data_IF_702600261477
#
_entry.id   IF_702600261477
#
_cell.length_a   1.000
_cell.length_b   1.000
_cell.length_c   1.000
_cell.angle_alpha   90.00
_cell.angle_beta   90.00
_cell.angle_gamma   90.00
#
_symmetry.space_group_name_H-M   'P 1'
#
loop_
_entity.id
_entity.type
_entity.pdbx_description
1 polymer ?
#
# COMPACT_ATOMS: atom_id res chain seq x y z
N UNK A 1 -2.50 -12.79 10.36
CA UNK A 1 -1.89 -11.81 10.35
C UNK A 1 -1.89 -10.62 11.42
N UNK A 2 -1.16 -9.86 11.33
CA UNK A 2 -0.91 -8.70 12.63
C UNK A 2 -1.37 -7.47 11.43
N UNK A 3 -2.29 -6.40 12.33
CA UNK A 3 -2.05 -5.11 11.61
C UNK A 3 -1.13 -4.63 10.46
N UNK A 4 -1.09 -4.05 9.70
CA UNK A 4 -0.45 -3.67 8.84
C UNK A 4 -0.40 -2.45 8.20
N UNK A 5 0.69 -1.66 7.74
CA UNK A 5 -0.08 0.12 6.96
C UNK A 5 0.83 0.29 5.87
N UNK A 6 0.77 0.55 4.98
CA UNK A 6 1.29 0.64 3.76
C UNK A 6 0.93 2.05 3.31
N UNK A 7 1.89 2.40 2.78
CA UNK A 7 1.86 3.97 1.77
C UNK A 7 1.52 3.76 0.42
N UNK A 8 0.85 4.54 -0.22
CA UNK A 8 0.30 4.42 -2.19
C UNK A 8 0.92 5.42 -2.57
N UNK A 9 1.87 4.42 -3.51
CA UNK A 9 3.18 5.19 -4.15
C UNK A 9 2.12 6.20 -5.04
N UNK A 10 2.86 6.55 -5.92
CA UNK A 10 2.78 7.48 -7.34
C UNK A 10 2.96 6.38 -8.81
N UNK A 11 3.64 5.31 -8.21
CA UNK A 11 3.64 3.95 -8.78
C UNK A 11 2.60 3.52 -9.38
N UNK A 12 2.25 2.68 -10.15
CA UNK A 12 1.53 1.60 -11.00
C UNK A 12 1.35 0.28 -11.34
N UNK A 13 0.41 -0.32 -11.27
CA UNK A 13 0.43 -1.72 -11.69
C UNK A 13 0.00 -1.81 -13.13
N UNK A 14 0.01 -3.13 -13.67
CA UNK A 14 -0.10 -3.21 -15.32
C UNK A 14 -1.77 -2.34 -15.70
N UNK A 15 -2.36 -3.04 -14.41
CA UNK A 15 -3.99 -2.60 -14.45
C UNK A 15 -4.43 -1.63 -14.22
N UNK A 16 -3.45 -0.69 -13.87
CA UNK A 16 -3.33 1.06 -13.55
C UNK A 16 -3.93 0.87 -11.85
N UNK A 17 -4.15 -0.35 -11.27
CA UNK A 17 -3.91 -0.26 -9.83
C UNK A 17 -2.65 0.39 -8.93
N UNK A 18 -2.90 1.28 -7.94
CA UNK A 18 -2.17 2.27 -7.29
C UNK A 18 -0.79 0.65 -6.42
N UNK A 19 0.53 1.12 -6.40
CA UNK A 19 1.43 0.35 -5.75
C UNK A 19 1.54 0.64 -4.31
N UNK A 20 1.76 -0.09 -3.66
CA UNK A 20 2.05 0.31 -2.08
C UNK A 20 3.28 0.12 -1.49
N UNK A 21 3.90 0.92 -1.06
CA UNK A 21 5.07 1.54 -0.53
C UNK A 21 4.99 0.65 1.13
N UNK A 22 5.37 -0.53 1.25
CA UNK A 22 5.59 -1.24 2.31
C UNK A 22 6.78 -1.90 2.99
N UNK A 23 6.99 -2.66 4.16
CA UNK A 23 8.05 -3.19 4.88
C UNK A 23 7.49 -4.47 5.45
N UNK A 24 7.34 -5.49 4.99
CA UNK A 24 6.66 -6.82 5.39
C UNK A 24 7.67 -7.66 5.00
N UNK A 25 8.21 -8.40 6.09
CA UNK A 25 9.27 -9.28 5.98
C UNK A 25 10.93 -8.84 5.22
N UNK A 26 10.77 -8.82 4.23
CA UNK A 26 12.33 -8.58 3.39
C UNK A 26 12.54 -7.61 2.93
N UNK A 27 12.06 -6.42 4.19
CA UNK A 27 12.60 -5.01 3.64
C UNK A 27 11.67 -4.18 3.27
N UNK A 28 12.20 -2.88 2.83
CA UNK A 28 10.91 -2.32 1.72
C UNK A 28 10.64 -2.39 0.96
N UNK A 29 9.48 -2.49 0.30
CA UNK A 29 9.28 -2.97 -1.40
C UNK A 29 7.75 -2.09 -1.44
N UNK A 30 8.26 -1.63 -2.94
CA UNK A 30 7.08 -1.58 -3.70
C UNK A 30 6.37 -2.29 -4.36
N UNK A 31 5.04 -2.82 -4.31
CA UNK A 31 4.17 -3.90 -4.80
C UNK A 31 2.99 -3.76 -4.96
N UNK A 32 2.23 -4.66 -5.99
CA UNK A 32 0.78 -4.59 -6.32
C UNK A 32 -0.09 -5.49 -5.12
N UNK A 33 -0.37 -4.45 -4.20
CA UNK A 33 -0.72 -5.39 -3.18
C UNK A 33 -1.94 -4.58 -2.23
N UNK A 34 -2.45 -3.48 -3.15
CA UNK A 34 -3.44 -2.77 -2.41
C UNK A 34 -5.01 -3.33 -1.71
N UNK A 35 -4.99 -4.30 -2.61
CA UNK A 35 -6.39 -5.59 -2.37
C UNK A 35 -5.99 -6.75 -2.44
N UNK A 36 -4.83 -7.35 -1.77
CA UNK A 36 -4.39 -7.95 -1.10
C UNK A 36 -4.73 -7.97 0.21
N UNK A 37 -5.31 -7.76 0.78
CA UNK A 37 -5.99 -7.57 2.11
C UNK A 37 -6.84 -7.16 2.74
N UNK A 38 -7.68 -7.16 3.56
CA UNK A 38 -8.86 -6.40 4.08
C UNK A 38 -8.39 -4.95 4.62
N UNK A 39 -8.57 -4.17 3.73
CA UNK A 39 -8.12 -2.65 4.29
C UNK A 39 -9.39 -2.32 5.76
N UNK A 40 -8.95 -2.10 6.76
CA UNK A 40 -9.52 -1.41 8.04
C UNK A 40 -9.36 -0.01 8.10
N UNK A 41 -9.00 0.92 7.42
CA UNK A 41 -8.91 2.40 7.29
C UNK A 41 -8.23 2.70 5.75
N UNK A 42 -8.43 3.53 5.68
CA UNK A 42 -7.68 5.07 4.34
C UNK A 42 -7.59 5.98 4.75
N UNK A 43 -6.41 6.73 5.38
CA UNK A 43 -5.87 8.00 5.54
C UNK A 43 -5.56 8.67 4.52
N UNK A 44 -5.76 10.11 4.31
CA UNK A 44 -4.85 10.90 3.81
C UNK A 44 -4.22 12.02 4.75
N UNK A 45 -3.20 11.91 4.65
CA UNK A 45 -2.21 13.07 5.77
C UNK A 45 -2.16 14.23 5.00
N UNK A 46 -2.22 15.53 5.38
CA UNK A 46 -2.14 16.95 4.92
C UNK A 46 -3.15 17.07 4.11
N UNK A 47 -4.64 16.27 4.40
CA UNK A 47 -5.71 17.20 3.47
C UNK A 47 -5.70 18.67 3.50
N UNK A 48 -6.15 18.80 2.54
CA UNK A 48 -6.41 20.50 2.16
C UNK A 48 -7.54 21.13 3.10
#
# INVERSE_FOLDING_TARGET
GLAHIGVVSDGFARDGTPLVIHNIGAGAQEEDVLFSWQMVGHYRYFAK
#
